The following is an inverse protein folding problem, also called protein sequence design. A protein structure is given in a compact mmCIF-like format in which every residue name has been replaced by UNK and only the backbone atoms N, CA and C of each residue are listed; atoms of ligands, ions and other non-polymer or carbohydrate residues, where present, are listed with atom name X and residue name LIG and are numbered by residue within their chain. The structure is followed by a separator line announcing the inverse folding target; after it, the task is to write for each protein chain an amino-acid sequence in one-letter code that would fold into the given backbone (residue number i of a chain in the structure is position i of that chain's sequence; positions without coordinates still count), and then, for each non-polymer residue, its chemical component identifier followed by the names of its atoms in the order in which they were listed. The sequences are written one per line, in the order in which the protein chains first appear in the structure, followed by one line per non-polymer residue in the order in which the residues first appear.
data_IF_644582426619
#
_entry.id   IF_644582426619
#
_cell.length_a   1.000
_cell.length_b   1.000
_cell.length_c   1.000
_cell.angle_alpha   90.00
_cell.angle_beta   90.00
_cell.angle_gamma   90.00
#
_symmetry.space_group_name_H-M   'P 1'
#
loop_
_entity.id
_entity.type
_entity.pdbx_description
1 polymer ?
#
# COMPACT_ATOMS: atom_id res chain seq x y z
N UNK A 1 -6.35 -47.66 56.55
CA UNK A 1 -5.69 -49.30 56.04
C UNK A 1 -4.64 -49.01 56.06
N UNK A 2 -3.06 -48.83 56.51
CA UNK A 2 -2.15 -49.58 57.44
C UNK A 2 -1.35 -50.30 56.15
N UNK A 3 -0.22 -50.54 56.03
CA UNK A 3 1.02 -50.95 56.76
C UNK A 3 1.86 -50.40 55.82
N UNK A 4 2.82 -49.58 56.16
CA UNK A 4 4.21 -49.74 57.04
C UNK A 4 5.08 -51.07 56.64
N UNK A 5 5.98 -50.88 56.18
CA UNK A 5 7.61 -51.41 56.39
C UNK A 5 8.82 -51.62 55.72
N UNK A 6 10.04 -51.60 55.89
CA UNK A 6 11.04 -51.30 57.04
C UNK A 6 12.24 -51.45 55.81
N UNK A 7 13.39 -51.12 55.58
CA UNK A 7 14.93 -50.77 56.32
C UNK A 7 15.56 -52.37 56.37
N UNK A 8 16.68 -52.32 55.53
CA UNK A 8 17.96 -53.28 56.54
C UNK A 8 19.07 -52.74 55.45
N UNK A 9 19.94 -51.72 55.70
CA UNK A 9 21.05 -51.52 56.21
C UNK A 9 21.78 -53.17 55.95
N UNK A 10 23.13 -52.75 55.10
CA UNK A 10 24.03 -53.65 55.61
C UNK A 10 25.71 -52.74 54.79
N UNK A 11 26.61 -52.35 55.97
CA UNK A 11 28.09 -52.35 55.51
C UNK A 11 28.89 -53.23 55.23
N UNK A 12 29.90 -53.12 54.47
CA UNK A 12 31.32 -53.59 54.42
C UNK A 12 32.20 -53.47 53.37
N UNK A 13 32.80 -52.50 53.38
CA UNK A 13 34.38 -52.61 53.53
C UNK A 13 35.48 -52.07 52.86
N UNK A 14 36.42 -51.53 53.04
CA UNK A 14 37.25 -50.78 52.41
C UNK A 14 38.48 -51.82 52.17
N UNK A 15 39.03 -51.64 50.44
CA UNK A 15 40.39 -51.61 49.86
C UNK A 15 41.05 -50.72 49.47
N UNK A 16 41.76 -50.13 50.18
CA UNK A 16 43.40 -49.35 49.67
C UNK A 16 43.89 -49.41 48.03
N UNK A 17 43.56 -49.15 47.18
CA UNK A 17 44.10 -48.97 45.81
C UNK A 17 44.94 -48.08 45.54
N UNK A 18 46.94 -48.16 45.33
CA UNK A 18 47.33 -46.75 45.51
C UNK A 18 47.15 -46.48 44.05
N UNK A 19 47.15 -44.78 44.41
CA UNK A 19 47.30 -43.57 43.34
C UNK A 19 48.38 -43.87 42.36
N UNK A 20 48.84 -44.05 41.62
CA UNK A 20 50.18 -43.57 40.60
C UNK A 20 49.54 -42.25 39.64
N UNK A 21 50.80 -41.38 40.04
CA UNK A 21 50.16 -40.22 39.58
C UNK A 21 50.40 -39.65 38.02
N UNK A 22 49.75 -39.49 37.09
CA UNK A 22 49.22 -39.63 35.61
C UNK A 22 49.60 -37.83 35.46
N UNK A 23 50.99 -37.71 35.03
CA UNK A 23 51.39 -36.34 34.38
C UNK A 23 50.00 -36.09 33.58
N UNK A 24 50.16 -34.55 34.19
CA UNK A 24 49.23 -33.52 33.33
C UNK A 24 49.67 -32.67 32.07
N UNK A 25 49.14 -33.66 31.14
CA UNK A 25 49.75 -32.70 29.29
C UNK A 25 48.32 -31.62 29.70
N UNK A 26 49.15 -30.22 29.68
CA UNK A 26 48.79 -28.75 29.40
C UNK A 26 48.07 -29.19 28.08
N UNK A 27 46.97 -29.27 27.72
CA UNK A 27 46.08 -28.79 26.33
C UNK A 27 46.12 -27.44 26.64
N UNK A 28 46.89 -26.21 25.83
CA UNK A 28 47.17 -25.43 25.65
C UNK A 28 45.91 -24.73 24.80
N UNK A 29 44.66 -24.23 25.56
CA UNK A 29 43.37 -23.86 24.67
C UNK A 29 43.89 -22.53 23.96
N UNK A 30 44.05 -23.03 22.90
CA UNK A 30 44.01 -22.26 21.52
C UNK A 30 43.33 -21.16 21.76
N UNK A 31 42.89 -19.88 22.08
CA UNK A 31 42.30 -18.76 21.93
C UNK A 31 42.02 -18.71 20.85
N UNK A 32 40.46 -19.09 20.04
CA UNK A 32 40.36 -18.37 18.88
C UNK A 32 40.27 -16.15 18.94
N UNK A 33 40.72 -15.72 18.97
CA UNK A 33 40.83 -14.14 18.61
C UNK A 33 39.82 -14.23 18.15
N UNK A 34 38.70 -13.93 18.42
CA UNK A 34 37.32 -13.46 17.60
C UNK A 34 37.82 -12.57 16.69
N UNK A 35 37.62 -12.71 15.53
CA UNK A 35 37.67 -11.41 14.13
C UNK A 35 37.77 -10.16 14.89
N UNK A 36 36.68 -10.04 15.83
CA UNK A 36 35.82 -8.82 16.19
C UNK A 36 37.01 -8.09 17.42
N UNK A 37 38.25 -8.75 17.43
CA UNK A 37 39.24 -8.17 18.83
C UNK A 37 40.37 -7.45 17.88
N UNK A 38 40.27 -7.66 16.72
CA UNK A 38 41.21 -6.99 15.64
C UNK A 38 41.56 -5.76 15.37
N UNK A 39 40.18 -5.02 15.88
CA UNK A 39 40.40 -3.77 15.59
C UNK A 39 39.73 -3.30 16.61
N UNK A 40 40.43 -1.40 17.02
CA UNK A 40 40.14 -0.70 17.90
C UNK A 40 38.56 -0.12 18.03
N UNK A 41 38.01 -0.23 19.39
CA UNK A 41 37.01 0.20 19.70
C UNK A 41 36.37 1.19 18.74
N UNK A 42 37.18 2.56 18.23
CA UNK A 42 36.73 3.67 17.52
C UNK A 42 35.99 2.70 15.99
N UNK A 43 37.21 2.34 15.28
CA UNK A 43 36.76 1.74 13.82
C UNK A 43 35.27 0.87 13.80
N UNK A 44 34.90 0.67 14.35
CA UNK A 44 33.45 -0.36 14.67
C UNK A 44 32.75 0.91 14.81
N UNK A 45 32.57 2.05 15.72
CA UNK A 45 32.01 3.22 15.76
C UNK A 45 31.96 3.96 14.22
N UNK A 46 33.24 4.31 13.76
CA UNK A 46 32.99 4.85 12.09
C UNK A 46 32.62 3.98 10.94
N UNK A 47 33.18 2.06 11.03
CA UNK A 47 31.81 1.36 9.78
C UNK A 47 30.89 1.19 10.61
N UNK A 48 29.92 1.23 11.56
CA UNK A 48 28.47 1.60 11.90
C UNK A 48 27.73 2.61 11.49
N UNK A 49 28.45 3.56 11.69
CA UNK A 49 28.02 5.21 11.62
C UNK A 49 27.56 5.33 9.91
N UNK A 50 29.34 4.58 9.03
CA UNK A 50 29.18 4.90 7.72
C UNK A 50 27.94 3.98 6.98
N UNK A 51 28.17 2.69 7.51
CA UNK A 51 27.02 2.13 7.08
C UNK A 51 25.28 2.53 7.48
N UNK A 52 25.32 3.03 8.19
CA UNK A 52 23.96 3.96 8.78
C UNK A 52 23.60 5.25 7.89
N UNK A 53 25.12 5.87 7.46
CA UNK A 53 24.57 6.99 6.57
C UNK A 53 24.07 6.25 5.57
N UNK A 54 25.27 5.52 4.67
CA UNK A 54 24.90 4.66 3.77
C UNK A 54 23.02 4.30 3.79
N UNK A 55 22.79 3.44 4.49
CA UNK A 55 21.49 3.31 4.24
C UNK A 55 20.01 4.52 4.23
N UNK A 56 20.38 5.03 5.05
CA UNK A 56 19.74 6.33 4.92
C UNK A 56 19.91 7.12 3.64
N UNK A 57 20.97 7.16 3.09
CA UNK A 57 21.27 7.92 1.79
C UNK A 57 20.75 6.83 0.12
N UNK A 58 20.85 5.49 0.40
CA UNK A 58 20.07 4.60 0.16
C UNK A 58 18.36 4.43 -0.22
N UNK A 59 18.15 4.91 1.42
CA UNK A 59 16.53 4.93 1.27
C UNK A 59 16.36 6.24 1.27
N UNK A 60 17.05 7.27 1.31
CA UNK A 60 16.24 8.34 0.51
C UNK A 60 16.55 8.58 -0.51
N UNK A 61 16.99 8.38 -1.44
CA UNK A 61 17.39 8.19 -2.76
C UNK A 61 16.83 7.35 -3.68
N UNK A 62 16.04 5.55 -2.95
CA UNK A 62 15.18 5.14 -3.29
C UNK A 62 13.80 4.88 -3.09
N UNK A 63 13.69 5.58 -1.99
CA UNK A 63 12.35 5.30 -1.27
C UNK A 63 11.88 6.85 -0.95
N UNK A 64 12.19 8.36 -0.83
CA UNK A 64 11.95 9.61 -0.37
C UNK A 64 12.40 10.45 -1.71
N UNK A 65 13.47 10.33 -2.70
CA UNK A 65 13.82 11.13 -3.65
C UNK A 65 12.75 11.68 -4.57
N UNK A 66 12.53 12.32 -5.13
CA UNK A 66 11.59 12.84 -6.55
C UNK A 66 11.66 12.17 -7.47
N UNK A 67 13.30 11.29 -8.05
CA UNK A 67 13.61 10.45 -9.42
C UNK A 67 12.79 8.78 -8.21
N UNK A 68 12.47 8.81 -7.23
CA UNK A 68 12.73 7.32 -6.44
C UNK A 68 11.87 6.15 -7.42
N UNK A 69 12.83 4.79 -7.07
CA UNK A 69 12.43 3.75 -7.80
C UNK A 69 11.05 3.41 -7.51
N UNK A 70 10.01 4.03 -6.64
CA UNK A 70 9.07 3.39 -6.20
C UNK A 70 8.13 3.63 -7.03
N UNK A 71 8.24 4.97 -7.51
CA UNK A 71 7.02 5.48 -8.59
C UNK A 71 7.37 5.35 -9.98
N UNK A 72 8.93 4.50 -10.55
CA UNK A 72 8.70 3.80 -11.45
C UNK A 72 8.32 2.11 -11.78
N UNK A 73 8.78 1.53 -10.01
CA UNK A 73 8.15 0.41 -10.41
C UNK A 73 6.78 -0.19 -9.74
N UNK A 74 6.15 0.86 -9.60
CA UNK A 74 4.69 1.01 -9.04
C UNK A 74 3.65 1.09 -10.41
N UNK A 75 4.56 2.20 -11.30
CA UNK A 75 3.14 2.68 -12.01
C UNK A 75 4.23 2.83 -13.60
N UNK A 76 5.54 2.10 -13.69
CA UNK A 76 6.11 2.13 -15.06
C UNK A 76 6.74 3.59 -15.68
N UNK A 77 6.88 3.39 -16.55
CA UNK A 77 7.36 4.94 -17.59
C UNK A 77 5.71 5.01 -18.13
N UNK A 78 5.11 5.86 -17.79
CA UNK A 78 3.44 5.87 -18.13
C UNK A 78 3.85 6.67 -19.50
N UNK A 79 2.93 5.63 -20.39
CA UNK A 79 2.97 5.70 -22.03
C UNK A 79 1.23 7.03 -21.96
N UNK A 80 1.91 8.52 -22.42
CA UNK A 80 0.57 9.14 -22.36
C UNK A 80 0.68 9.02 -24.20
N UNK A 81 -0.47 8.94 -24.40
CA UNK A 81 -0.95 9.00 -26.06
C UNK A 81 -0.42 10.48 -26.49
N UNK A 82 -0.38 10.45 -27.51
CA UNK A 82 0.60 11.63 -28.38
C UNK A 82 -0.39 12.46 -28.57
N UNK A 83 -0.48 13.92 -29.01
CA UNK A 83 -1.27 14.76 -29.65
C UNK A 83 -2.36 15.14 -28.63
N UNK A 84 -2.44 14.76 -27.31
CA UNK A 84 -3.48 15.92 -26.36
C UNK A 84 -2.20 16.19 -25.49
N UNK A 85 -3.32 17.88 -25.64
CA UNK A 85 -2.89 19.11 -24.88
C UNK A 85 -3.51 19.20 -23.47
N UNK A 86 -4.60 18.40 -22.84
CA UNK A 86 -5.11 18.33 -21.61
C UNK A 86 -4.67 17.60 -21.16
N UNK A 87 -4.64 17.57 -19.98
CA UNK A 87 -3.98 16.91 -19.20
C UNK A 87 -5.06 16.15 -17.68
N UNK A 88 -4.95 15.77 -16.73
CA UNK A 88 -5.95 15.86 -15.60
C UNK A 88 -5.55 14.61 -15.25
N UNK A 89 -5.52 13.81 -13.61
CA UNK A 89 -5.53 13.04 -12.76
C UNK A 89 -6.12 12.50 -12.44
N UNK A 90 -6.22 11.00 -11.62
CA UNK A 90 -7.43 11.28 -10.83
C UNK A 90 -6.86 10.25 -9.35
N UNK A 91 -7.80 10.85 -8.31
CA UNK A 91 -7.52 10.40 -6.99
C UNK A 91 -8.13 10.23 -5.88
N UNK A 92 -7.79 9.64 -4.89
CA UNK A 92 -8.44 8.50 -3.93
C UNK A 92 -8.28 9.01 -2.26
N UNK A 93 -8.12 8.38 -1.53
CA UNK A 93 -8.05 8.31 -0.35
C UNK A 93 -6.50 8.00 -0.18
N UNK A 94 -5.98 7.08 -1.42
CA UNK A 94 -4.88 6.35 -1.24
C UNK A 94 -3.93 7.31 -1.62
N UNK A 95 -3.99 8.56 -2.04
CA UNK A 95 -3.32 9.81 -2.48
C UNK A 95 -3.31 10.78 -1.18
N UNK A 96 -3.48 10.50 -0.18
CA UNK A 96 -3.91 11.10 1.52
C UNK A 96 -4.06 12.52 1.08
N UNK A 97 -3.41 13.51 1.96
CA UNK A 97 -3.78 14.81 1.39
C UNK A 97 -3.13 15.41 0.36
N UNK A 98 -3.93 16.44 -0.36
CA UNK A 98 -3.65 16.38 -1.83
C UNK A 98 -2.70 17.90 -1.26
N UNK A 99 -1.74 18.22 -1.97
CA UNK A 99 -1.20 19.69 -1.61
C UNK A 99 -1.50 20.14 -3.16
N UNK A 100 -2.99 21.09 -3.13
CA UNK A 100 -3.68 21.89 -4.00
C UNK A 100 -2.65 23.00 -4.64
N UNK A 101 -1.65 23.46 -4.12
CA UNK A 101 -1.09 24.42 -4.45
C UNK A 101 0.00 23.88 -5.71
N UNK A 102 0.90 22.68 -5.11
CA UNK A 102 2.10 21.78 -5.97
C UNK A 102 1.07 21.39 -7.22
N UNK A 103 0.01 21.03 -7.11
CA UNK A 103 -0.75 20.00 -8.17
C UNK A 103 -1.21 21.55 -9.53
N UNK A 104 -1.57 22.87 -8.29
CA UNK A 104 -1.90 23.61 -9.68
C UNK A 104 -0.93 24.31 -10.77
N UNK A 105 -0.01 24.14 -10.00
CA UNK A 105 1.84 24.38 -10.67
C UNK A 105 2.31 22.94 -11.51
N UNK A 106 1.71 21.58 -11.31
CA UNK A 106 1.66 20.63 -12.05
C UNK A 106 2.13 20.51 -13.05
N UNK A 107 3.18 19.75 -14.34
CA UNK A 107 3.24 20.02 -15.32
C UNK A 107 3.04 18.27 -15.99
N UNK A 108 2.69 18.15 -17.02
CA UNK A 108 2.49 16.54 -17.37
C UNK A 108 3.10 16.93 -18.72
N UNK A 109 4.29 16.02 -19.40
CA UNK A 109 5.03 16.48 -20.50
C UNK A 109 4.62 18.23 -21.10
N UNK A 110 5.05 19.05 -19.85
CA UNK A 110 4.90 20.47 -20.53
C UNK A 110 3.80 21.06 -20.40
N UNK A 111 2.40 20.39 -20.28
CA UNK A 111 1.24 21.03 -20.32
C UNK A 111 0.81 20.89 -18.93
N UNK A 112 -0.22 21.97 -18.38
CA UNK A 112 -0.49 22.25 -16.87
C UNK A 112 -2.22 20.98 -16.55
N UNK A 113 -1.90 20.91 -15.23
CA UNK A 113 -3.25 19.63 -15.08
C UNK A 113 -4.09 20.56 -15.18
N UNK A 114 -5.16 20.19 -16.03
CA UNK A 114 -6.47 20.96 -15.76
C UNK A 114 -7.75 20.38 -15.42
N UNK A 115 -7.85 18.80 -15.27
CA UNK A 115 -9.06 18.05 -14.57
C UNK A 115 -8.33 17.36 -13.65
N UNK A 116 -9.45 17.09 -12.74
CA UNK A 116 -9.58 16.29 -11.35
C UNK A 116 -10.43 15.32 -11.42
N UNK A 117 -10.11 14.19 -11.62
CA UNK A 117 -11.40 13.16 -11.30
C UNK A 117 -11.07 12.03 -9.79
N UNK A 118 -12.45 12.10 -9.53
CA UNK A 118 -12.14 12.05 -7.45
C UNK A 118 -12.64 10.65 -6.72
N UNK A 119 -12.37 9.74 -6.76
CA UNK A 119 -13.19 9.10 -6.30
C UNK A 119 -14.30 9.14 -5.11
N UNK A 120 -15.42 9.18 -5.46
CA UNK A 120 -16.46 9.46 -4.22
C UNK A 120 -17.36 8.34 -3.49
N UNK A 121 -17.24 7.04 -4.20
CA UNK A 121 -18.15 6.28 -3.52
C UNK A 121 -17.60 4.91 -4.48
N UNK A 122 -17.85 4.12 -3.14
CA UNK A 122 -17.50 2.27 -3.69
C UNK A 122 -18.83 1.25 -2.58
N UNK A 123 -19.25 0.81 -4.25
CA UNK A 123 -20.43 -0.52 -3.83
C UNK A 123 -21.47 0.42 -3.08
N UNK A 124 -22.30 0.02 -2.61
CA UNK A 124 -22.90 0.37 -2.20
C UNK A 124 -23.29 1.27 -0.69
N UNK A 125 -22.43 1.67 -0.50
CA UNK A 125 -21.74 2.06 1.48
C UNK A 125 -20.72 2.67 1.92
N UNK A 126 -19.78 2.88 0.43
CA UNK A 126 -18.65 3.25 0.68
C UNK A 126 -18.45 4.52 0.38
N UNK A 127 -18.36 5.39 0.97
CA UNK A 127 -18.26 7.08 0.69
C UNK A 127 -16.37 7.04 0.92
N UNK A 128 -15.63 7.58 0.10
CA UNK A 128 -13.89 8.13 0.17
C UNK A 128 -14.27 9.07 0.80
N UNK A 129 -13.63 8.92 1.81
CA UNK A 129 -13.03 9.85 3.17
C UNK A 129 -12.65 11.14 3.20
N UNK A 130 -11.68 11.36 1.74
CA UNK A 130 -11.34 12.51 1.46
C UNK A 130 -12.02 12.92 0.32
N UNK A 131 -13.11 12.67 -0.09
CA UNK A 131 -14.12 12.72 -1.30
C UNK A 131 -14.30 14.56 -1.22
N UNK A 132 -15.23 14.85 -0.12
CA UNK A 132 -15.85 16.17 0.62
C UNK A 132 -14.89 17.07 0.21
N UNK A 133 -13.74 16.85 1.07
CA UNK A 133 -12.67 17.93 0.69
C UNK A 133 -11.99 18.18 -0.23
N UNK A 134 -12.00 16.88 -1.25
CA UNK A 134 -10.84 17.15 -2.28
C UNK A 134 -11.80 17.65 -3.26
N UNK A 135 -13.00 17.27 -3.35
CA UNK A 135 -14.36 17.85 -4.55
C UNK A 135 -14.02 19.27 -4.34
N UNK A 136 -14.63 19.89 -3.06
CA UNK A 136 -14.42 21.02 -2.96
C UNK A 136 -12.93 22.00 -2.95
N UNK A 137 -11.92 21.07 -2.42
CA UNK A 137 -10.43 22.08 -2.95
C UNK A 137 -10.10 22.28 -4.41
N UNK A 138 -10.69 21.06 -5.62
CA UNK A 138 -10.61 20.73 -6.72
C UNK A 138 -11.20 22.59 -7.66
N UNK A 139 -12.31 22.96 -6.81
CA UNK A 139 -13.09 24.25 -7.39
C UNK A 139 -12.37 24.90 -6.79
N UNK A 140 -11.96 25.27 -5.48
CA UNK A 140 -11.38 26.17 -4.92
C UNK A 140 -10.35 26.24 -6.13
N UNK A 141 -9.36 25.49 -5.90
CA UNK A 141 -8.10 26.00 -6.62
C UNK A 141 -8.04 25.88 -8.51
N UNK A 142 -9.52 25.79 -8.72
CA UNK A 142 -9.62 26.13 -10.15
C UNK A 142 -9.59 25.10 -11.42
N UNK A 143 -9.70 23.97 -10.92
CA UNK A 143 -9.62 22.51 -11.48
C UNK A 143 -11.24 22.56 -12.18
N UNK A 144 -11.13 21.59 -13.41
CA UNK A 144 -12.18 21.21 -13.59
C UNK A 144 -12.08 19.50 -13.14
N UNK A 145 -13.25 19.57 -12.33
CA UNK A 145 -13.59 18.30 -11.28
C UNK A 145 -14.47 17.53 -12.00
N UNK A 146 -14.47 16.21 -11.56
CA UNK A 146 -15.09 14.96 -12.16
C UNK A 146 -14.90 14.18 -10.51
N UNK A 147 -15.91 12.96 -10.71
CA UNK A 147 -15.88 11.83 -9.85
C UNK A 147 -15.95 10.58 -10.36
N UNK A 148 -15.50 9.82 -9.73
CA UNK A 148 -15.93 8.16 -10.02
C UNK A 148 -16.44 7.92 -9.07
N UNK A 149 -17.12 6.44 -9.47
CA UNK A 149 -17.83 5.27 -8.37
C UNK A 149 -17.12 4.25 -9.18
N UNK A 150 -16.24 3.07 -7.77
CA UNK A 150 -15.68 1.83 -8.25
C UNK A 150 -16.57 0.99 -7.81
N UNK A 151 -16.87 0.08 -8.82
CA UNK A 151 -17.83 -0.90 -8.59
C UNK A 151 -17.44 -1.73 -8.23
N UNK A 152 -18.34 -2.51 -6.97
CA UNK A 152 -18.40 -3.71 -6.23
C UNK A 152 -19.06 -4.61 -6.87
N UNK A 153 -18.44 -5.74 -6.47
CA UNK A 153 -19.14 -7.15 -6.85
C UNK A 153 -19.95 -7.63 -5.72
N UNK A 154 -20.27 -6.62 -5.08
CA UNK A 154 -20.99 -6.96 -3.45
C UNK A 154 -22.20 -6.65 -3.11
N UNK A 155 -22.63 -5.79 -4.06
CA UNK A 155 -23.81 -5.46 -3.92
C UNK A 155 -24.31 -5.08 -5.51
N UNK A 156 -25.48 -4.57 -5.92
CA UNK A 156 -25.99 -4.62 -7.25
C UNK A 156 -26.20 -3.56 -7.97
N UNK A 157 -26.25 -3.15 -8.75
CA UNK A 157 -25.97 -1.87 -9.44
C UNK A 157 -27.26 -0.81 -9.73
N UNK A 158 -28.42 -1.35 -8.91
CA UNK A 158 -29.18 -0.40 -8.38
C UNK A 158 -28.86 0.54 -7.06
N UNK A 159 -28.25 -0.96 -6.47
CA UNK A 159 -28.04 -0.16 -4.83
C UNK A 159 -26.74 0.77 -5.14
N UNK A 160 -25.70 0.53 -5.62
CA UNK A 160 -24.68 1.11 -6.05
C UNK A 160 -25.16 2.75 -6.76
N UNK A 161 -25.92 2.68 -7.90
CA UNK A 161 -26.01 3.76 -8.25
C UNK A 161 -26.75 4.61 -7.39
N UNK A 162 -28.30 4.50 -6.95
CA UNK A 162 -28.51 5.45 -5.67
C UNK A 162 -27.56 5.69 -4.47
N UNK A 163 -26.53 4.73 -4.18
CA UNK A 163 -25.61 5.29 -3.14
C UNK A 163 -25.02 6.30 -3.83
N UNK A 164 -24.22 6.30 -4.90
CA UNK A 164 -23.54 7.23 -5.49
C UNK A 164 -24.71 8.74 -5.94
N UNK A 165 -25.71 8.89 -6.45
CA UNK A 165 -26.38 9.63 -6.48
C UNK A 165 -27.40 10.21 -5.15
N UNK A 166 -27.47 9.50 -3.97
CA UNK A 166 -27.26 10.41 -2.52
C UNK A 166 -25.74 10.89 -2.13
N UNK A 167 -24.58 10.51 -2.46
CA UNK A 167 -23.46 11.00 -1.81
C UNK A 167 -22.76 11.97 -2.98
N UNK A 168 -22.83 12.20 -4.34
CA UNK A 168 -22.49 13.06 -5.44
C UNK A 168 -23.41 13.74 -5.67
N UNK A 169 -23.06 15.41 -5.88
CA UNK A 169 -23.62 16.32 -6.35
C UNK A 169 -22.95 17.26 -7.20
N UNK A 170 -23.14 16.98 -8.55
CA UNK A 170 -22.61 17.42 -9.57
C UNK A 170 -23.39 18.87 -10.21
N UNK A 171 -22.55 19.77 -10.53
CA UNK A 171 -23.23 20.66 -10.82
C UNK A 171 -22.69 21.68 -12.80
N UNK A 172 -23.19 22.50 -13.17
CA UNK A 172 -22.50 23.08 -14.83
C UNK A 172 -21.16 22.91 -14.55
N UNK A 173 -20.67 22.56 -15.21
CA UNK A 173 -19.02 22.77 -15.31
C UNK A 173 -18.18 21.50 -14.52
N UNK A 174 -18.78 20.50 -14.05
CA UNK A 174 -18.68 19.31 -13.58
C UNK A 174 -18.48 17.99 -14.94
N UNK A 175 -17.24 17.75 -15.04
CA UNK A 175 -17.46 16.57 -15.72
C UNK A 175 -18.15 15.23 -15.20
N UNK A 176 -18.60 14.69 -16.68
CA UNK A 176 -19.97 13.15 -16.56
C UNK A 176 -19.26 12.61 -15.54
N UNK A 177 -19.99 12.09 -14.64
CA UNK A 177 -19.81 10.85 -13.69
C UNK A 177 -18.84 9.47 -14.29
N UNK A 178 -18.00 9.01 -13.40
CA UNK A 178 -16.91 8.12 -13.80
C UNK A 178 -17.39 6.79 -13.99
N UNK A 179 -17.65 5.62 -14.04
CA UNK A 179 -18.03 4.11 -13.19
C UNK A 179 -16.47 3.48 -13.51
N UNK A 180 -15.68 3.36 -12.72
CA UNK A 180 -14.66 2.60 -12.91
C UNK A 180 -15.15 1.01 -12.92
N UNK A 181 -14.79 0.26 -13.52
CA UNK A 181 -15.19 -1.23 -13.72
C UNK A 181 -13.40 -2.08 -13.61
N UNK A 182 -13.19 -2.43 -12.64
CA UNK A 182 -12.14 -3.52 -12.90
C UNK A 182 -12.03 -4.66 -13.28
N UNK A 183 -12.90 -5.40 -12.63
CA UNK A 183 -13.05 -6.35 -12.14
C UNK A 183 -14.68 -7.57 -12.63
N UNK A 184 -15.16 -8.42 -13.61
CA UNK A 184 -16.21 -8.73 -13.73
C UNK A 184 -16.12 -10.00 -12.46
N UNK A 185 -17.48 -10.28 -11.96
CA UNK A 185 -17.59 -11.26 -11.04
C UNK A 185 -17.52 -12.49 -12.14
N UNK A 186 -17.11 -13.15 -10.94
CA UNK A 186 -16.56 -14.78 -11.94
C UNK A 186 -17.83 -15.92 -11.60
N UNK A 187 -18.86 -15.45 -10.68
CA UNK A 187 -20.66 -15.86 -10.87
C UNK A 187 -21.45 -15.42 -11.55
N UNK A 188 -21.02 -14.39 -12.80
CA UNK A 188 -21.92 -13.94 -13.73
C UNK A 188 -21.45 -14.15 -14.95
N UNK A 189 -22.77 -14.21 -16.00
CA UNK A 189 -21.97 -14.40 -16.84
C UNK A 189 -21.68 -13.07 -17.84
N UNK A 190 -21.19 -12.70 -18.52
CA UNK A 190 -20.81 -11.72 -19.34
C UNK A 190 -22.19 -11.09 -19.69
N UNK A 191 -23.10 -11.14 -20.22
CA UNK A 191 -24.36 -10.44 -20.56
C UNK A 191 -25.26 -9.97 -19.55
N UNK A 192 -25.14 -11.22 -18.34
CA UNK A 192 -25.93 -10.65 -17.36
C UNK A 192 -24.98 -9.76 -16.55
N UNK A 193 -23.66 -9.30 -16.58
CA UNK A 193 -23.18 -8.54 -15.97
C UNK A 193 -23.05 -6.80 -16.62
N UNK A 194 -23.09 -7.11 -18.41
CA UNK A 194 -23.35 -6.16 -19.28
C UNK A 194 -24.76 -5.52 -18.57
N UNK A 195 -25.91 -6.12 -18.09
CA UNK A 195 -27.22 -5.12 -17.89
C UNK A 195 -27.30 -4.86 -16.62
N UNK A 196 -26.03 -5.43 -15.79
CA UNK A 196 -26.11 -4.46 -14.27
C UNK A 196 -25.38 -3.27 -14.46
N UNK A 197 -24.07 -3.46 -15.48
CA UNK A 197 -23.36 -2.11 -15.48
C UNK A 197 -24.64 -1.05 -16.31
N UNK A 198 -25.15 -1.64 -16.99
CA UNK A 198 -25.91 -0.48 -18.10
C UNK A 198 -27.62 -0.10 -17.17
N UNK A 199 -27.81 -1.09 -16.00
CA UNK A 199 -28.68 -0.74 -14.97
C UNK A 199 -28.05 0.68 -14.40
N UNK A 200 -26.59 0.76 -13.88
CA UNK A 200 -26.23 1.58 -13.25
C UNK A 200 -25.89 3.18 -14.53
N UNK A 201 -25.54 3.18 -15.20
CA UNK A 201 -25.60 3.90 -16.45
C UNK A 201 -26.83 4.82 -16.28
N UNK A 202 -27.98 3.89 -16.57
CA UNK A 202 -29.03 4.53 -17.13
C UNK A 202 -29.51 4.88 -15.95
N UNK A 203 -29.43 4.94 -15.20
CA UNK A 203 -30.39 5.88 -13.28
C UNK A 203 -29.33 6.69 -13.03
N UNK A 204 -28.25 6.56 -13.45
CA UNK A 204 -27.03 7.47 -13.25
C UNK A 204 -27.45 8.89 -14.52
N UNK A 205 -27.20 8.37 -15.64
CA UNK A 205 -27.55 9.55 -16.82
C UNK A 205 -29.25 9.78 -16.39
N UNK A 206 -29.97 9.43 -16.40
CA UNK A 206 -31.59 10.31 -15.99
C UNK A 206 -31.59 11.09 -15.09
N UNK A 207 -30.49 11.02 -14.16
CA UNK A 207 -30.64 12.25 -12.98
C UNK A 207 -29.97 12.98 -13.47
N UNK A 208 -28.24 12.92 -14.52
CA UNK A 208 -27.38 14.24 -14.51
C UNK A 208 -28.05 14.51 -15.96
N UNK A 209 -28.73 13.79 -16.78
CA UNK A 209 -29.10 13.91 -18.30
C UNK A 209 -27.65 14.31 -18.52
N UNK A 210 -26.57 13.68 -18.87
CA UNK A 210 -25.41 13.18 -19.66
C UNK A 210 -24.70 11.68 -19.29
N UNK A 211 -24.71 11.43 -20.45
CA UNK A 211 -23.81 10.12 -20.32
C UNK A 211 -22.72 9.75 -19.66
N UNK A 212 -22.83 8.71 -18.78
CA UNK A 212 -21.71 8.63 -17.68
C UNK A 212 -20.56 7.86 -18.35
N UNK A 213 -19.44 8.48 -17.96
CA UNK A 213 -18.11 7.60 -18.75
C UNK A 213 -17.81 6.47 -17.94
N UNK A 214 -17.62 5.40 -19.30
CA UNK A 214 -16.63 4.03 -18.18
C UNK A 214 -15.24 3.91 -18.18
N UNK A 215 -14.65 3.78 -17.24
CA UNK A 215 -13.10 3.48 -17.09
C UNK A 215 -13.08 1.68 -16.80
N UNK A 216 -12.12 0.80 -17.77
CA UNK A 216 -11.78 -0.05 -17.51
C UNK A 216 -10.55 -0.57 -17.95
N UNK A 217 -9.83 -1.50 -17.36
CA UNK A 217 -8.71 -2.10 -17.51
C UNK A 217 -8.64 -3.02 -19.03
N UNK A 218 -8.16 -2.84 -20.25
CA UNK A 218 -7.91 -3.94 -20.92
C UNK A 218 -6.44 -5.06 -20.83
N UNK A 219 -7.30 -6.04 -20.66
CA UNK A 219 -6.50 -7.25 -20.69
C UNK A 219 -6.73 -8.10 -22.05
#
# INVERSE_FOLDING_TARGET
MSTRRTASSQKKSAMARKKTPRRGGSRGRRRSSSFLQRYPRWAWWIGGTAVIVLYVFLFYHFFVGPTGFRWRALYGDAEYPEGYEIHGIDISHYQGKIDWEQLKNAMIKGCPVRFVIIKSTEGSSRLDENFRENFNQARDFGFIRGVYHFWSNKSTAREQAYYFLDQVHLTDGDLPPVLDIEHKPADKSVEDFQRDVLTWLHIVEDKYHVKPIIYTYYK
#
